data_IF_880594774244
#
_entry.id   IF_880594774244
#
_cell.length_a   1.000
_cell.length_b   1.000
_cell.length_c   1.000
_cell.angle_alpha   90.00
_cell.angle_beta   90.00
_cell.angle_gamma   90.00
#
_symmetry.space_group_name_H-M   'P 1'
#
loop_
_entity.id
_entity.type
_entity.pdbx_description
1 polymer ?
#
# COMPACT_ATOMS: atom_id res chain seq x y z
N UNK A 1 5.50 35.87 52.23
CA UNK A 1 4.71 36.05 50.72
C UNK A 1 4.85 34.53 50.51
N UNK A 2 3.34 33.42 50.72
CA UNK A 2 3.33 32.10 49.87
C UNK A 2 2.56 32.61 49.19
N UNK A 3 3.23 31.87 48.15
CA UNK A 3 3.06 32.25 46.36
C UNK A 3 2.23 30.51 46.65
N UNK A 4 0.64 30.90 46.14
CA UNK A 4 0.18 29.58 45.95
C UNK A 4 -0.14 29.79 44.08
N UNK A 5 0.55 28.72 43.79
CA UNK A 5 1.01 28.05 42.66
C UNK A 5 -0.53 27.66 42.39
N UNK A 6 -1.54 28.52 41.98
CA UNK A 6 -2.83 27.64 41.15
C UNK A 6 -2.38 27.02 39.93
N UNK A 7 -2.40 25.68 40.47
CA UNK A 7 -2.06 24.11 39.73
C UNK A 7 -3.14 24.78 38.90
N UNK A 8 -3.13 24.84 37.71
CA UNK A 8 -4.11 25.36 36.39
C UNK A 8 -4.46 23.59 35.78
N UNK A 9 -6.18 23.18 36.92
CA UNK A 9 -6.25 21.98 36.71
C UNK A 9 -7.03 21.80 35.64
N UNK A 10 -6.39 21.97 34.09
CA UNK A 10 -6.59 21.50 32.61
C UNK A 10 -6.39 20.69 32.21
N UNK A 11 -7.79 19.31 32.02
CA UNK A 11 -7.42 17.93 31.68
C UNK A 11 -6.66 18.21 30.63
N UNK A 12 -5.89 17.10 30.31
CA UNK A 12 -4.88 17.13 29.29
C UNK A 12 -5.48 17.18 27.78
N UNK A 13 -4.52 17.60 27.02
CA UNK A 13 -5.52 17.40 25.59
C UNK A 13 -4.68 16.91 24.71
N UNK A 14 -4.53 15.66 23.75
CA UNK A 14 -4.14 15.30 22.46
C UNK A 14 -4.16 16.17 21.42
N UNK A 15 -2.81 16.56 20.75
CA UNK A 15 -2.98 17.46 19.88
C UNK A 15 -2.71 16.73 18.19
N UNK A 16 -2.58 15.11 18.55
CA UNK A 16 -2.80 14.51 17.18
C UNK A 16 -4.00 14.42 17.32
N UNK A 17 -4.00 14.28 15.55
CA UNK A 17 -5.47 13.57 14.57
C UNK A 17 -5.45 12.89 14.77
N UNK A 18 -6.23 11.99 13.97
CA UNK A 18 -6.55 10.98 13.39
C UNK A 18 -5.90 10.33 11.87
N UNK A 19 -4.98 9.79 12.09
CA UNK A 19 -3.96 9.34 10.72
C UNK A 19 -4.43 7.74 10.47
N UNK A 20 -3.96 7.64 9.31
CA UNK A 20 -3.81 6.12 8.41
C UNK A 20 -2.44 6.47 7.63
N UNK A 21 -1.82 5.15 8.33
CA UNK A 21 -0.51 4.74 8.38
C UNK A 21 -0.79 3.53 7.13
N UNK A 22 0.39 3.75 6.13
CA UNK A 22 0.32 2.33 5.24
C UNK A 22 1.63 1.92 5.03
N UNK A 23 2.17 0.60 6.32
CA UNK A 23 3.20 0.76 6.03
C UNK A 23 3.79 -0.73 5.42
N UNK A 24 4.83 -1.42 4.82
CA UNK A 24 5.45 -2.68 4.08
C UNK A 24 5.12 -3.58 5.54
N UNK A 25 5.27 -5.02 5.41
CA UNK A 25 5.39 -5.97 6.44
C UNK A 25 6.77 -6.26 6.50
N UNK A 26 7.12 -6.46 7.53
CA UNK A 26 9.02 -7.08 8.26
C UNK A 26 9.09 -5.24 8.34
N UNK A 27 9.00 -3.65 8.21
CA UNK A 27 8.97 -2.86 8.50
C UNK A 27 8.83 -2.17 10.26
N UNK A 28 9.08 -1.12 10.33
CA UNK A 28 8.58 -0.64 12.13
C UNK A 28 7.45 0.32 11.83
N UNK A 29 6.74 0.60 12.78
CA UNK A 29 5.71 1.53 12.96
C UNK A 29 5.58 2.04 14.10
N UNK A 30 5.56 3.59 13.83
CA UNK A 30 5.74 4.26 15.15
C UNK A 30 4.91 5.28 14.89
N UNK A 31 3.67 4.92 16.30
CA UNK A 31 2.18 5.88 16.18
C UNK A 31 2.51 6.89 17.79
N UNK A 32 2.60 8.03 17.40
CA UNK A 32 2.70 9.07 18.12
C UNK A 32 1.99 10.06 18.31
N UNK A 33 1.37 10.16 19.67
CA UNK A 33 0.50 10.77 20.53
C UNK A 33 0.93 12.23 21.19
N UNK A 34 1.12 13.27 20.90
CA UNK A 34 1.45 14.44 20.85
C UNK A 34 0.21 14.53 22.07
N UNK A 35 0.78 15.19 23.50
CA UNK A 35 -0.04 15.63 24.51
C UNK A 35 0.96 16.96 25.13
N UNK A 36 -0.44 17.76 25.39
CA UNK A 36 -0.49 18.90 26.19
C UNK A 36 -1.07 18.81 27.49
N UNK A 37 0.17 19.05 28.20
CA UNK A 37 -0.99 19.23 29.73
C UNK A 37 -0.78 17.98 30.54
N UNK A 38 0.34 16.75 30.49
CA UNK A 38 -0.50 15.49 30.91
C UNK A 38 0.19 15.57 32.46
N UNK A 39 0.71 16.26 33.14
CA UNK A 39 0.48 16.42 34.71
C UNK A 39 1.12 15.04 34.87
N UNK A 40 0.02 14.59 35.64
CA UNK A 40 -0.22 12.93 36.71
C UNK A 40 -0.56 12.43 36.01
N UNK A 41 -1.90 12.24 34.86
CA UNK A 41 -2.10 11.64 34.33
C UNK A 41 -1.53 10.45 33.36
N UNK A 42 -1.92 9.47 32.88
CA UNK A 42 -1.55 7.89 32.25
C UNK A 42 -1.65 7.97 31.06
N UNK A 43 -0.91 7.87 29.56
CA UNK A 43 -1.17 7.51 28.51
C UNK A 43 -1.29 6.69 28.19
N UNK A 44 -2.14 6.20 27.92
CA UNK A 44 -2.89 4.31 27.47
C UNK A 44 -3.09 3.75 25.97
N UNK A 45 -2.09 3.08 25.27
CA UNK A 45 -2.35 2.60 24.11
C UNK A 45 -3.14 1.39 24.15
N UNK A 46 -4.13 1.04 23.22
CA UNK A 46 -4.97 0.10 22.84
C UNK A 46 -5.25 -0.18 21.48
N UNK A 47 -5.32 -1.69 21.12
CA UNK A 47 -5.67 -2.24 20.29
C UNK A 47 -6.98 -2.59 19.86
N UNK A 48 -7.59 -1.48 19.17
CA UNK A 48 -9.08 -2.51 18.81
C UNK A 48 -9.56 -3.34 18.13
N UNK A 49 -10.21 -4.49 18.37
CA UNK A 49 -10.97 -5.70 18.01
C UNK A 49 -12.13 -5.41 16.90
N UNK A 50 -12.23 -5.31 16.11
CA UNK A 50 -13.47 -5.00 15.24
C UNK A 50 -14.24 -6.21 15.32
N UNK A 51 -14.11 -7.63 15.63
CA UNK A 51 -14.84 -8.85 15.22
C UNK A 51 -15.32 -8.39 17.43
N UNK A 52 -14.68 -8.57 18.07
CA UNK A 52 -15.37 -8.60 19.61
C UNK A 52 -15.74 -6.86 20.07
N UNK A 53 -15.90 -5.68 19.25
CA UNK A 53 -15.90 -4.57 19.30
C UNK A 53 -15.13 -3.92 20.42
N UNK A 54 -14.09 -4.77 21.60
CA UNK A 54 -13.63 -4.44 22.22
C UNK A 54 -12.36 -3.50 22.20
N UNK A 55 -11.37 -2.79 23.21
CA UNK A 55 -9.94 -2.44 23.36
C UNK A 55 -9.72 -3.14 24.26
N UNK A 56 -8.22 -3.96 23.64
CA UNK A 56 -7.32 -4.41 24.46
C UNK A 56 -6.19 -3.36 25.20
N UNK A 57 -5.94 -3.41 26.05
CA UNK A 57 -4.73 -2.39 26.79
C UNK A 57 -3.06 -3.04 26.07
N UNK A 58 -2.08 -2.26 25.42
CA UNK A 58 -0.82 -2.79 24.77
C UNK A 58 -0.07 -1.89 25.95
N UNK A 59 -0.47 -0.80 26.54
CA UNK A 59 1.04 -0.14 27.53
C UNK A 59 0.04 0.78 28.36
N UNK A 60 0.29 1.07 29.46
CA UNK A 60 0.05 2.53 30.02
C UNK A 60 1.31 3.09 30.52
N UNK A 61 1.56 4.41 30.53
CA UNK A 61 2.62 4.62 30.73
C UNK A 61 3.87 4.18 29.86
N UNK A 62 4.82 3.88 30.26
CA UNK A 62 6.49 3.29 29.93
C UNK A 62 5.88 1.47 29.96
N UNK A 63 4.58 1.45 30.86
CA UNK A 63 4.77 0.07 31.30
C UNK A 63 3.90 -0.67 29.74
N UNK A 64 4.39 -2.03 29.37
CA UNK A 64 3.76 -2.82 28.07
C UNK A 64 2.76 -4.16 29.46
N UNK A 65 1.78 -4.37 28.48
CA UNK A 65 0.66 -5.14 28.94
C UNK A 65 0.74 -6.38 27.76
N UNK A 66 1.89 -6.34 26.83
CA UNK A 66 2.13 -7.51 26.18
C UNK A 66 3.28 -8.13 25.95
N UNK A 67 2.91 -9.39 25.94
CA UNK A 67 3.98 -10.40 26.54
C UNK A 67 4.92 -10.45 24.72
N UNK A 68 4.36 -9.61 23.52
CA UNK A 68 5.17 -9.44 22.46
C UNK A 68 6.20 -8.60 22.23
N UNK A 69 7.67 -9.44 22.21
CA UNK A 69 8.53 -8.21 22.66
C UNK A 69 8.78 -7.31 21.30
N UNK A 70 7.90 -7.36 20.35
CA UNK A 70 8.10 -6.26 19.15
C UNK A 70 7.71 -4.62 19.44
N UNK A 71 6.66 -4.87 20.64
CA UNK A 71 6.32 -3.55 21.09
C UNK A 71 7.45 -3.19 21.94
N UNK A 72 7.34 -1.97 21.76
CA UNK A 72 7.90 -1.05 22.82
C UNK A 72 6.98 0.50 23.10
N UNK A 73 7.54 1.50 24.06
CA UNK A 73 7.29 2.58 23.95
C UNK A 73 8.33 3.73 24.70
N UNK A 74 8.32 4.35 23.56
CA UNK A 74 9.30 5.94 23.40
C UNK A 74 8.34 6.96 24.24
N UNK A 75 9.06 7.78 24.18
CA UNK A 75 8.69 8.88 25.49
C UNK A 75 9.71 10.62 24.76
N UNK A 76 9.52 11.27 24.53
CA UNK A 76 9.95 12.41 24.04
C UNK A 76 9.38 13.84 24.75
N UNK A 77 9.86 14.71 25.61
CA UNK A 77 9.94 15.73 26.14
C UNK A 77 10.24 16.96 24.91
N UNK A 78 9.36 17.56 24.63
CA UNK A 78 9.29 18.67 23.29
C UNK A 78 9.59 19.99 24.81
N UNK A 79 8.48 19.97 25.76
CA UNK A 79 8.50 21.37 26.53
C UNK A 79 8.40 20.71 28.08
N UNK A 80 8.05 22.02 28.82
CA UNK A 80 7.88 21.63 29.94
C UNK A 80 6.10 21.22 29.99
N UNK A 81 5.42 21.62 28.95
CA UNK A 81 4.20 21.30 28.80
C UNK A 81 3.89 20.02 28.18
N UNK A 82 4.44 19.93 26.61
CA UNK A 82 4.55 19.17 25.64
C UNK A 82 5.32 17.70 25.58
N UNK A 83 4.67 16.96 25.30
CA UNK A 83 5.45 15.33 25.20
C UNK A 83 4.95 14.89 24.30
N UNK A 84 5.42 13.73 23.36
CA UNK A 84 5.66 12.59 22.55
C UNK A 84 5.48 11.22 23.40
N UNK A 85 4.35 10.38 23.07
CA UNK A 85 3.85 9.57 23.42
C UNK A 85 4.16 8.59 22.03
N UNK A 86 5.14 7.66 21.83
CA UNK A 86 5.24 6.70 20.68
C UNK A 86 4.92 5.41 21.18
N UNK A 87 3.73 4.45 20.56
CA UNK A 87 4.13 3.31 20.20
C UNK A 87 4.38 2.62 19.21
N UNK A 88 5.92 1.66 19.27
CA UNK A 88 6.49 1.23 18.75
C UNK A 88 6.55 -0.09 17.60
N UNK A 89 6.21 -0.55 17.09
CA UNK A 89 6.08 -2.20 16.74
C UNK A 89 6.99 -2.37 15.82
N UNK A 90 8.02 -3.41 16.52
CA UNK A 90 9.26 -3.77 14.98
C UNK A 90 8.43 -4.82 14.57
N UNK A 91 9.36 -5.16 12.75
CA UNK A 91 9.08 -6.68 12.29
C UNK A 91 7.26 -6.51 12.41
N UNK A 92 6.84 -5.69 11.43
CA UNK A 92 5.77 -5.75 11.16
C UNK A 92 5.14 -6.97 10.71
N UNK A 93 3.95 -7.28 11.35
CA UNK A 93 3.28 -8.76 10.49
C UNK A 93 1.96 -8.38 9.99
N UNK A 94 0.76 -8.96 9.53
CA UNK A 94 0.10 -8.91 8.89
C UNK A 94 -1.17 -8.75 10.13
N UNK A 95 -0.87 -9.67 10.85
CA UNK A 95 -1.68 -9.49 12.23
C UNK A 95 -2.05 -8.10 13.02
N UNK A 96 -0.88 -7.26 12.72
CA UNK A 96 -0.48 -6.17 13.21
C UNK A 96 -1.51 -5.06 12.58
N UNK A 97 -2.23 -5.02 11.22
CA UNK A 97 -2.76 -4.40 10.91
C UNK A 97 -3.99 -4.26 11.93
N UNK A 98 -4.80 -2.93 11.36
CA UNK A 98 -5.90 -2.28 12.29
C UNK A 98 -5.89 -1.09 13.47
N UNK A 99 -6.83 -0.68 14.14
CA UNK A 99 -6.63 0.77 14.39
C UNK A 99 -6.49 0.22 16.28
N UNK A 100 -5.78 1.41 16.44
CA UNK A 100 -4.36 1.54 17.44
C UNK A 100 -5.33 2.89 18.07
N UNK A 101 -5.55 2.89 19.82
CA UNK A 101 -5.99 4.23 20.24
C UNK A 101 -4.93 4.81 21.37
N UNK A 102 -4.36 6.08 21.02
CA UNK A 102 -4.17 6.56 22.65
C UNK A 102 -5.02 7.23 23.07
N UNK A 103 -4.93 7.11 24.07
CA UNK A 103 -5.85 7.18 25.46
C UNK A 103 -5.56 8.17 26.97
N UNK A 104 -6.19 9.18 27.02
CA UNK A 104 -6.11 9.53 28.26
C UNK A 104 -7.27 9.65 29.48
N UNK A 105 -7.19 9.26 30.59
CA UNK A 105 -8.38 8.99 31.19
C UNK A 105 -8.50 9.60 32.84
N UNK A 106 -9.12 10.00 33.23
CA UNK A 106 -9.86 9.56 34.55
C UNK A 106 -10.76 9.31 35.23
N UNK A 107 -11.41 9.24 36.35
CA UNK A 107 -12.86 8.95 36.66
C UNK A 107 -13.81 10.07 36.17
N UNK A 108 -13.38 11.31 35.72
CA UNK A 108 -14.20 12.25 35.70
C UNK A 108 -14.22 12.70 33.84
N UNK A 109 -13.43 12.54 33.26
CA UNK A 109 -12.86 12.75 31.94
C UNK A 109 -11.98 11.79 31.23
N UNK A 110 -12.23 11.67 29.90
CA UNK A 110 -11.43 11.04 28.76
C UNK A 110 -11.30 11.56 27.77
N UNK A 111 -10.26 12.08 26.91
CA UNK A 111 -9.98 11.96 25.75
C UNK A 111 -9.00 11.02 24.57
N UNK A 112 -9.39 10.57 23.36
CA UNK A 112 -8.97 9.95 22.80
C UNK A 112 -8.82 10.03 21.56
N UNK A 113 -7.44 9.94 20.50
CA UNK A 113 -7.24 9.45 19.22
C UNK A 113 -7.14 8.20 18.12
N UNK A 114 -7.43 8.20 17.46
CA UNK A 114 -7.07 6.53 16.95
C UNK A 114 -6.44 6.34 15.45
N UNK A 115 -5.62 5.74 15.13
CA UNK A 115 -4.66 6.03 14.39
C UNK A 115 -5.00 4.46 13.48
N UNK A 116 -4.95 4.45 12.27
CA UNK A 116 -5.53 3.11 11.59
C UNK A 116 -4.05 2.65 10.82
N UNK A 117 -3.31 1.73 11.47
CA UNK A 117 -2.25 1.19 11.04
C UNK A 117 -2.66 0.36 9.43
N UNK A 118 -2.31 0.37 8.26
CA UNK A 118 -2.86 -0.96 7.03
C UNK A 118 -0.88 -1.87 6.27
N UNK A 119 -1.20 -2.86 6.66
CA UNK A 119 -0.20 -3.84 6.07
C UNK A 119 -0.23 -3.85 4.34
N UNK A 120 0.87 -3.59 4.43
CA UNK A 120 1.26 -4.01 3.05
C UNK A 120 2.46 -4.96 2.49
N UNK A 121 2.13 -5.95 1.92
CA UNK A 121 2.82 -7.29 1.37
C UNK A 121 3.80 -6.90 -0.27
N UNK A 122 4.72 -7.10 -0.11
CA UNK A 122 5.26 -6.65 -1.21
C UNK A 122 4.89 -7.14 -2.52
N UNK A 123 4.68 -6.19 -3.36
CA UNK A 123 3.97 -7.22 -4.64
C UNK A 123 4.70 -6.55 -5.65
N UNK A 124 5.13 -7.61 -6.62
CA UNK A 124 5.98 -7.22 -7.99
C UNK A 124 5.26 -7.58 -9.12
N UNK A 125 4.97 -6.78 -10.08
CA UNK A 125 4.35 -7.20 -11.07
C UNK A 125 5.57 -6.71 -12.66
N UNK A 126 5.43 -7.55 -13.58
CA UNK A 126 6.15 -7.92 -14.48
C UNK A 126 6.41 -8.33 -15.88
N UNK A 127 6.18 -7.98 -16.67
CA UNK A 127 6.74 -6.42 -17.70
C UNK A 127 5.60 -6.02 -17.09
N UNK A 128 5.30 -4.33 -16.77
CA UNK A 128 4.02 -3.34 -16.75
C UNK A 128 3.50 -3.33 -18.35
N UNK A 129 4.48 -3.07 -19.29
CA UNK A 129 4.12 -2.60 -20.44
C UNK A 129 4.28 -4.06 -21.13
N UNK A 130 3.49 -4.38 -22.37
CA UNK A 130 3.68 -5.08 -23.50
C UNK A 130 3.50 -5.15 -24.50
N UNK A 131 3.92 -4.58 -25.98
CA UNK A 131 3.74 -4.94 -27.07
C UNK A 131 4.15 -5.67 -27.75
N UNK A 132 3.47 -6.74 -28.41
CA UNK A 132 3.47 -7.31 -29.14
C UNK A 132 2.36 -7.91 -30.53
N UNK A 133 3.04 -8.34 -31.64
CA UNK A 133 2.31 -8.33 -32.56
C UNK A 133 1.33 -9.49 -32.19
N UNK A 134 0.24 -9.83 -33.48
CA UNK A 134 -0.88 -11.22 -33.17
C UNK A 134 0.14 -12.54 -33.30
N UNK A 135 -0.55 -13.45 -32.62
CA UNK A 135 0.12 -14.58 -32.43
C UNK A 135 1.58 -14.67 -31.66
N UNK A 136 2.13 -13.66 -30.94
CA UNK A 136 3.02 -13.84 -30.02
C UNK A 136 3.17 -14.54 -28.78
N UNK A 137 3.68 -14.92 -27.98
CA UNK A 137 3.28 -15.09 -26.52
C UNK A 137 3.53 -14.48 -25.76
N UNK A 138 2.79 -13.99 -24.56
CA UNK A 138 2.62 -13.62 -23.72
C UNK A 138 3.28 -14.00 -21.73
N UNK A 139 4.10 -13.31 -21.25
CA UNK A 139 4.29 -13.78 -20.10
C UNK A 139 4.19 -12.40 -18.80
N UNK A 140 3.12 -12.65 -18.30
CA UNK A 140 3.21 -11.54 -17.02
C UNK A 140 3.59 -12.19 -15.52
N UNK A 141 4.47 -11.61 -14.50
CA UNK A 141 5.02 -12.44 -13.55
C UNK A 141 4.67 -11.42 -12.20
N UNK A 142 3.85 -11.99 -11.27
CA UNK A 142 3.33 -11.61 -10.04
C UNK A 142 3.92 -12.31 -9.13
N UNK A 143 4.53 -11.37 -8.38
CA UNK A 143 5.36 -11.92 -7.05
C UNK A 143 4.88 -11.46 -5.80
N UNK A 144 4.65 -12.11 -4.99
CA UNK A 144 4.11 -11.56 -3.37
C UNK A 144 5.03 -12.39 -2.33
N UNK A 145 5.38 -11.97 -1.62
CA UNK A 145 6.58 -11.99 -0.42
C UNK A 145 6.00 -12.01 0.47
N UNK A 146 5.65 -12.89 1.46
CA UNK A 146 4.73 -12.94 2.57
C UNK A 146 5.78 -12.70 3.90
N UNK A 147 5.75 -13.02 5.17
CA UNK A 147 6.39 -13.30 5.84
C UNK A 147 6.12 -14.68 6.65
N UNK A 148 7.15 -15.09 7.47
CA UNK A 148 6.74 -16.51 7.57
C UNK A 148 6.31 -17.04 8.80
N UNK A 149 5.66 -15.39 9.38
CA UNK A 149 4.48 -15.71 10.36
C UNK A 149 2.91 -15.42 9.40
N UNK A 150 2.98 -15.39 8.76
CA UNK A 150 1.75 -15.06 7.29
C UNK A 150 0.91 -16.16 6.69
N UNK A 151 1.87 -17.15 7.10
CA UNK A 151 0.84 -19.03 7.25
C UNK A 151 -0.53 -18.50 7.71
N UNK A 152 -1.46 -18.09 6.95
CA UNK A 152 -2.57 -18.59 7.30
C UNK A 152 -2.19 -20.00 6.98
N UNK A 153 -2.87 -20.87 8.42
CA UNK A 153 -2.66 -21.94 8.88
C UNK A 153 -3.54 -22.74 8.07
N UNK A 154 -4.31 -22.80 6.75
CA UNK A 154 -5.06 -23.54 5.89
C UNK A 154 -3.83 -24.51 5.10
N UNK A 155 -3.30 -25.30 5.61
CA UNK A 155 -2.93 -26.25 4.70
C UNK A 155 -3.62 -26.88 4.11
N UNK A 156 -5.11 -26.69 3.74
CA UNK A 156 -5.42 -27.53 2.96
C UNK A 156 -5.58 -26.68 1.46
N UNK A 157 -5.14 -25.52 1.61
CA UNK A 157 -5.34 -24.45 0.61
C UNK A 157 -3.92 -24.32 -0.30
N UNK A 158 -3.32 -25.09 -0.97
CA UNK A 158 -2.96 -25.03 -2.24
C UNK A 158 -3.14 -24.06 -3.38
N UNK A 159 -3.47 -22.71 -2.95
CA UNK A 159 -4.33 -22.01 -3.97
C UNK A 159 -3.36 -20.72 -3.79
N UNK A 160 -2.90 -20.48 -5.09
CA UNK A 160 -1.85 -19.03 -4.35
C UNK A 160 -3.15 -18.23 -4.29
N UNK A 161 -2.60 -17.45 -3.22
CA UNK A 161 -3.42 -16.08 -2.55
C UNK A 161 -3.62 -14.54 -3.63
N UNK A 162 -2.72 -14.93 -5.32
CA UNK A 162 -2.66 -14.39 -6.02
C UNK A 162 -4.03 -14.44 -7.12
N UNK A 163 -5.15 -13.52 -7.03
CA UNK A 163 -6.18 -13.72 -8.51
C UNK A 163 -5.57 -12.27 -9.86
N UNK A 164 -5.98 -12.99 -10.89
CA UNK A 164 -6.09 -12.37 -12.24
C UNK A 164 -7.06 -11.75 -12.47
N UNK A 165 -7.21 -10.31 -13.16
CA UNK A 165 -8.02 -9.74 -13.92
C UNK A 165 -7.66 -9.06 -15.12
N UNK A 166 -9.03 -9.07 -15.88
CA UNK A 166 -8.98 -8.58 -17.15
C UNK A 166 -9.94 -7.72 -17.14
N UNK A 167 -9.82 -6.07 -17.62
CA UNK A 167 -10.75 -5.07 -18.20
C UNK A 167 -11.59 -5.58 -16.28
N UNK A 168 -11.27 -4.96 -15.10
CA UNK A 168 -12.43 -5.43 -14.11
C UNK A 168 -12.69 -6.83 -13.86
N UNK A 169 -12.88 -7.58 -14.53
CA UNK A 169 -13.36 -8.71 -14.24
C UNK A 169 -12.49 -10.15 -14.22
N UNK A 170 -12.59 -10.86 -12.82
CA UNK A 170 -11.84 -11.61 -12.44
C UNK A 170 -11.86 -12.69 -13.46
N UNK A 171 -10.89 -13.48 -13.75
CA UNK A 171 -10.52 -14.30 -14.66
C UNK A 171 -10.40 -15.56 -13.91
N UNK A 172 -11.65 -16.73 -14.06
CA UNK A 172 -12.26 -17.46 -13.29
C UNK A 172 -11.86 -18.87 -14.33
N UNK A 173 -12.49 -19.93 -13.68
CA UNK A 173 -12.11 -21.12 -14.65
C UNK A 173 -12.91 -21.44 -15.66
N UNK A 174 -13.88 -20.29 -16.19
CA UNK A 174 -14.28 -19.83 -17.69
C UNK A 174 -12.75 -19.26 -18.30
N UNK A 175 -11.43 -20.02 -18.76
CA UNK A 175 -10.43 -19.15 -19.48
C UNK A 175 -10.70 -18.76 -21.00
N UNK A 176 -10.60 -17.99 -21.65
CA UNK A 176 -9.92 -17.95 -23.03
C UNK A 176 -9.29 -19.05 -23.52
N UNK A 177 -9.08 -20.08 -24.29
CA UNK A 177 -8.56 -21.04 -24.64
C UNK A 177 -7.06 -20.56 -24.49
N UNK A 178 -6.50 -19.60 -24.82
CA UNK A 178 -5.11 -19.49 -24.81
C UNK A 178 -4.75 -18.81 -23.68
N UNK A 179 -5.21 -18.77 -22.64
CA UNK A 179 -4.47 -18.11 -20.97
C UNK A 179 -4.40 -19.08 -20.05
N UNK A 180 -3.32 -19.18 -20.05
CA UNK A 180 -3.08 -20.14 -18.68
C UNK A 180 -2.45 -19.33 -17.38
N UNK A 181 -2.79 -20.11 -16.21
CA UNK A 181 -2.08 -19.40 -15.14
C UNK A 181 -1.38 -20.35 -14.48
N UNK A 182 -0.17 -20.13 -14.21
CA UNK A 182 0.79 -21.18 -13.70
C UNK A 182 1.16 -20.32 -12.31
N UNK A 183 1.01 -21.29 -10.72
CA UNK A 183 1.68 -20.71 -10.22
C UNK A 183 2.56 -21.48 -9.03
N UNK A 184 3.72 -21.04 -8.13
CA UNK A 184 4.81 -21.39 -7.54
C UNK A 184 4.91 -20.78 -6.49
N UNK A 185 5.44 -21.46 -5.45
CA UNK A 185 5.47 -21.11 -4.20
C UNK A 185 7.02 -21.74 -3.84
N UNK A 186 8.09 -20.56 -3.69
CA UNK A 186 9.27 -20.97 -3.22
C UNK A 186 10.00 -19.87 -1.58
N UNK A 187 9.94 -21.01 -0.59
CA UNK A 187 9.90 -20.20 0.30
C UNK A 187 8.93 -19.23 1.28
N UNK A 188 9.17 -17.83 0.97
CA UNK A 188 7.74 -16.97 1.71
C UNK A 188 7.26 -16.23 0.33
N UNK A 189 7.99 -17.09 -0.78
CA UNK A 189 7.74 -16.09 -1.86
C UNK A 189 6.57 -16.72 -3.08
N UNK A 190 5.47 -15.94 -3.27
CA UNK A 190 4.51 -16.57 -4.16
C UNK A 190 4.52 -16.18 -5.65
N UNK A 191 4.53 -16.56 -6.81
CA UNK A 191 4.44 -16.53 -7.94
C UNK A 191 3.64 -16.44 -8.93
N UNK A 192 2.76 -15.79 -9.58
CA UNK A 192 1.64 -16.29 -10.38
C UNK A 192 2.10 -15.96 -11.86
N UNK A 193 2.13 -16.52 -12.85
CA UNK A 193 2.58 -16.13 -14.19
C UNK A 193 1.45 -16.72 -14.87
N UNK A 194 0.84 -15.38 -15.53
CA UNK A 194 -0.18 -15.61 -16.30
C UNK A 194 0.33 -15.26 -17.91
N UNK A 195 -0.06 -16.73 -18.84
CA UNK A 195 0.73 -16.73 -20.23
C UNK A 195 -0.23 -16.87 -21.00
N UNK A 196 0.00 -15.79 -22.03
CA UNK A 196 -1.07 -16.20 -23.25
C UNK A 196 -0.11 -16.38 -24.23
N UNK A 197 -0.57 -17.68 -24.92
CA UNK A 197 -0.09 -18.82 -25.71
C UNK A 197 -0.56 -18.13 -27.14
N UNK A 198 -0.88 -17.39 -27.73
CA UNK A 198 -0.84 -16.96 -29.46
C UNK A 198 -2.05 -15.61 -28.86
N UNK A 199 -0.86 -14.41 -28.80
CA UNK A 199 -1.70 -13.06 -28.45
C UNK A 199 -2.61 -13.01 -29.86
N UNK A 200 -3.76 -12.79 -29.03
CA UNK A 200 -5.11 -12.04 -30.11
C UNK A 200 -4.98 -10.50 -29.59
N UNK A 201 -5.84 -9.36 -30.61
CA UNK A 201 -6.23 -8.11 -30.60
C UNK A 201 -7.40 -7.83 -29.30
N UNK A 202 -7.68 -9.25 -29.58
CA UNK A 202 -8.83 -8.92 -27.88
C UNK A 202 -7.94 -8.88 -26.63
N UNK A 203 -6.83 -9.87 -26.42
CA UNK A 203 -5.87 -9.05 -25.26
C UNK A 203 -5.18 -8.29 -25.08
N UNK A 204 -5.78 -7.37 -26.35
CA UNK A 204 -5.02 -5.84 -25.48
C UNK A 204 -6.37 -5.21 -24.65
N UNK A 205 -5.50 -4.39 -23.60
CA UNK A 205 -6.16 -3.85 -22.74
C UNK A 205 -5.37 -3.99 -21.01
N UNK A 206 -5.83 -4.05 -20.17
CA UNK A 206 -5.55 -4.30 -18.83
C UNK A 206 -5.67 -4.75 -18.09
N UNK A 207 -4.59 -6.15 -17.82
CA UNK A 207 -4.24 -6.82 -17.20
C UNK A 207 -3.87 -6.57 -15.44
N UNK A 208 -4.64 -7.18 -14.32
CA UNK A 208 -3.78 -6.97 -13.07
C UNK A 208 -4.33 -8.25 -12.40
N UNK A 209 -3.35 -8.14 -11.75
CA UNK A 209 -3.12 -8.87 -10.46
C UNK A 209 -3.01 -8.51 -9.25
N UNK A 210 -3.86 -8.86 -8.21
CA UNK A 210 -4.66 -8.51 -7.37
C UNK A 210 -4.16 -9.68 -5.69
N UNK A 211 -4.12 -8.95 -4.45
CA UNK A 211 -3.82 -9.68 -3.44
C UNK A 211 -4.12 -8.90 -1.90
N UNK A 212 -5.56 -9.61 -1.48
CA UNK A 212 -5.92 -8.55 -0.93
C UNK A 212 -6.56 -7.46 -1.54
N UNK A 213 -5.94 -5.80 -0.42
CA UNK A 213 -6.58 -4.89 -1.01
C UNK A 213 -5.68 -3.84 -2.39
N UNK A 214 -4.46 -4.82 -2.80
CA UNK A 214 -3.00 -4.25 -3.47
C UNK A 214 -3.38 -4.66 -4.79
N UNK A 215 -3.67 -4.06 -5.41
CA UNK A 215 -3.97 -4.67 -7.32
C UNK A 215 -2.12 -3.50 -8.17
N UNK A 216 -1.55 -4.57 -8.80
CA UNK A 216 -0.59 -4.03 -9.56
C UNK A 216 -1.47 -4.36 -11.09
N UNK A 217 -1.22 -3.73 -12.30
CA UNK A 217 -1.70 -3.70 -13.68
C UNK A 217 -0.28 -3.72 -14.58
N UNK A 218 -0.62 -4.25 -15.59
CA UNK A 218 0.04 -4.03 -16.98
C UNK A 218 -0.99 -3.91 -18.13
N UNK A 219 -0.65 -3.02 -18.83
CA UNK A 219 -1.06 -2.62 -19.96
C UNK A 219 -0.67 -3.69 -20.96
N UNK A 220 -1.16 -4.48 -21.63
CA UNK A 220 -1.05 -5.48 -23.02
C UNK A 220 -1.58 -4.39 -24.36
N UNK A 221 -0.52 -4.23 -25.33
CA UNK A 221 -1.16 -4.19 -26.94
C UNK A 221 -0.88 -4.60 -27.93
N UNK A 222 -1.95 -5.24 -28.22
CA UNK A 222 -1.52 -6.51 -29.30
C UNK A 222 -2.01 -6.07 -30.91
N UNK A 223 -1.09 -5.61 -31.48
CA UNK A 223 -1.15 -4.77 -32.93
C UNK A 223 -0.48 -5.25 -34.09
N UNK A 224 -0.48 -4.93 -35.31
CA UNK A 224 0.23 -5.02 -36.49
C UNK A 224 1.02 -3.63 -36.83
N UNK A 225 2.48 -4.00 -37.03
CA UNK A 225 3.49 -2.94 -37.11
C UNK A 225 3.59 -2.32 -36.47
N UNK A 226 4.14 -3.07 -35.12
CA UNK A 226 5.04 -2.18 -33.69
C UNK A 226 5.58 -1.58 -34.16
N UNK A 227 6.67 -1.56 -35.24
CA UNK A 227 8.07 -1.07 -35.42
C UNK A 227 7.42 0.48 -36.34
N UNK A 228 5.96 0.80 -36.27
CA UNK A 228 5.90 2.15 -36.93
C UNK A 228 5.81 3.03 -35.71
N UNK A 229 5.04 2.37 -34.24
CA UNK A 229 4.85 3.35 -33.44
C UNK A 229 6.31 3.24 -32.36
N UNK A 230 6.84 2.28 -32.19
CA UNK A 230 8.18 2.30 -31.85
C UNK A 230 8.97 3.59 -32.39
N UNK A 231 9.49 3.59 -33.43
CA UNK A 231 9.99 4.63 -34.42
C UNK A 231 9.53 6.18 -34.29
N UNK A 232 7.93 6.01 -33.76
CA UNK A 232 7.44 7.60 -33.54
C UNK A 232 7.40 7.94 -32.37
N UNK A 233 7.69 6.85 -31.34
CA UNK A 233 7.50 7.36 -29.94
C UNK A 233 9.56 8.11 -29.56
N UNK A 234 10.42 7.19 -30.60
CA UNK A 234 11.33 7.36 -30.60
C UNK A 234 12.14 8.81 -31.20
N UNK A 235 11.01 9.02 -32.17
CA UNK A 235 11.02 10.60 -32.46
C UNK A 235 10.49 11.74 -31.53
N UNK A 236 10.07 11.31 -31.24
CA UNK A 236 9.12 12.13 -30.01
C UNK A 236 10.22 12.29 -29.06
N UNK A 237 10.90 11.30 -28.33
CA UNK A 237 11.90 11.24 -27.43
C UNK A 237 12.96 12.39 -27.79
N UNK A 238 13.69 11.92 -29.00
CA UNK A 238 14.74 13.07 -29.19
C UNK A 238 14.67 14.20 -30.18
N UNK A 239 13.11 15.01 -30.09
CA UNK A 239 13.01 16.38 -30.13
C UNK A 239 12.96 16.66 -29.19
N UNK A 240 14.36 17.47 -28.65
CA UNK A 240 14.44 18.36 -27.49
C UNK A 240 13.80 19.88 -28.02
N UNK A 241 13.50 20.38 -27.09
CA UNK A 241 12.70 21.88 -27.22
C UNK A 241 13.61 22.55 -28.04
N UNK A 242 14.57 22.69 -27.85
CA UNK A 242 15.32 23.89 -28.58
C UNK A 242 15.86 24.29 -29.76
N UNK A 243 15.20 23.22 -30.96
CA UNK A 243 15.57 23.30 -32.41
C UNK A 243 14.34 23.14 -33.65
N UNK A 244 13.34 23.52 -32.79
CA UNK A 244 12.10 23.76 -33.71
C UNK A 244 12.63 25.21 -34.38
N UNK A 245 13.03 25.20 -35.95
CA UNK A 245 12.79 26.06 -36.70
C UNK A 245 11.32 26.16 -37.58
N UNK A 246 11.12 27.65 -36.97
CA UNK A 246 9.38 28.14 -38.18
C UNK A 246 8.71 26.86 -39.30
N UNK A 247 9.69 26.50 -39.93
CA UNK A 247 9.40 25.95 -41.02
C UNK A 247 9.06 24.29 -40.57
N UNK A 248 9.60 23.48 -39.34
CA UNK A 248 9.15 22.72 -39.38
C UNK A 248 8.11 22.37 -38.47
N UNK A 249 7.69 23.62 -37.79
CA UNK A 249 6.10 23.75 -37.36
C UNK A 249 4.54 24.26 -38.30
N UNK A 250 5.38 24.42 -39.07
CA UNK A 250 4.41 25.15 -40.55
C UNK A 250 4.04 23.69 -41.22
N UNK A 251 4.85 22.47 -41.26
CA UNK A 251 4.73 21.28 -41.76
C UNK A 251 3.92 20.09 -40.51
N UNK A 252 4.22 20.29 -39.65
CA UNK A 252 3.58 19.65 -38.21
C UNK A 252 2.04 20.08 -38.47
N UNK A 253 1.43 21.64 -38.43
CA UNK A 253 -0.19 22.16 -38.27
C UNK A 253 -0.46 21.58 -39.34
N UNK A 254 0.11 21.24 -40.92
CA UNK A 254 -0.15 21.13 -42.78
C UNK A 254 -0.58 19.52 -41.98
N UNK A 255 0.09 18.90 -41.79
CA UNK A 255 -0.15 17.10 -41.30
C UNK A 255 -1.57 17.00 -40.60
N UNK A 256 -1.65 18.24 -39.60
CA UNK A 256 -2.59 17.90 -38.91
C UNK A 256 -4.12 18.26 -39.17
N UNK A 257 -4.07 18.91 -40.73
CA UNK A 257 -4.86 19.77 -41.21
C UNK A 257 -5.27 18.48 -41.79
N UNK A 258 -4.47 17.69 -42.44
CA UNK A 258 -5.24 16.67 -43.50
C UNK A 258 -5.28 15.26 -43.06
N UNK A 259 -4.87 15.18 -41.68
CA UNK A 259 -5.26 13.84 -40.80
C UNK A 259 -6.95 14.20 -40.01
N UNK A 260 -7.40 15.16 -40.34
CA UNK A 260 -8.83 15.30 -39.48
C UNK A 260 -9.42 15.96 -40.45
N UNK A 261 -9.26 15.51 -41.75
CA UNK A 261 -10.32 15.95 -43.09
C UNK A 261 -10.96 14.56 -43.67
N UNK A 262 -10.80 13.36 -43.03
CA UNK A 262 -11.28 12.39 -43.38
C UNK A 262 -11.93 11.07 -42.00
#
# INVERSE_FOLDING_TARGET
>A
MIQITIADNTFPQILTETTNQTLNISSTAILTCHIRDLGEHHVTWFKYDPLTSLSSPLAVGKQLFTTDERYSISFYSISSRDSLWSLEIYQLRQSDEGTYICKIANRKASVSVSMHLHIQTPMILSPTNVYIEPGGNILLNCTLVLSEHDHDSDENNKRSPITWHFLSNQINKTKPHDVYIRRQSINNTFSSFLIISSAHTTHSGIWTCAYRRQRLSAKILVEKDILKHQRFSALLANSSPRQMTLIQFWTFVFYLFLVFKY
#
